data_IF_007808686203
#
_entry.id   IF_007808686203
#
_cell.length_a   1.000
_cell.length_b   1.000
_cell.length_c   1.000
_cell.angle_alpha   90.00
_cell.angle_beta   90.00
_cell.angle_gamma   90.00
#
_symmetry.space_group_name_H-M   'P 1'
#
loop_
_entity.id
_entity.type
_entity.pdbx_description
1 polymer ?
#
# COMPACT_ATOMS: atom_id res chain seq x y z
N UNK A 1 -8.42 52.22 4.02
CA UNK A 1 -8.07 51.34 2.16
C UNK A 1 -6.73 50.14 2.59
N UNK A 2 -5.46 50.98 2.71
CA UNK A 2 -4.51 49.47 3.40
C UNK A 2 -4.78 48.88 3.73
N UNK A 3 -4.22 48.97 5.15
CA UNK A 3 -5.06 48.46 6.38
C UNK A 3 -6.07 47.03 5.98
N UNK A 4 -7.49 47.51 5.63
CA UNK A 4 -8.12 46.34 4.88
C UNK A 4 -7.90 45.41 3.93
N UNK A 5 -7.14 45.92 2.97
CA UNK A 5 -6.54 45.39 1.88
C UNK A 5 -5.38 44.36 2.40
N UNK A 6 -4.86 44.93 3.32
CA UNK A 6 -4.03 43.95 4.33
C UNK A 6 -4.59 42.95 5.15
N UNK A 7 -5.59 43.35 5.57
CA UNK A 7 -6.26 42.20 6.57
C UNK A 7 -6.92 41.05 5.57
N UNK A 8 -7.82 41.41 4.26
CA UNK A 8 -8.17 40.59 3.42
C UNK A 8 -7.21 39.51 2.74
N UNK A 9 -5.97 39.79 2.09
CA UNK A 9 -4.55 39.40 1.96
C UNK A 9 -4.48 38.04 2.91
N UNK A 10 -4.29 38.90 4.26
CA UNK A 10 -3.94 37.84 5.67
C UNK A 10 -5.33 36.58 5.81
N UNK A 11 -6.43 37.27 5.52
CA UNK A 11 -7.49 36.14 5.43
C UNK A 11 -7.43 35.16 4.52
N UNK A 12 -7.24 35.41 3.20
CA UNK A 12 -7.28 34.48 2.32
C UNK A 12 -5.64 33.97 2.09
N UNK A 13 -4.70 34.40 2.51
CA UNK A 13 -3.24 33.26 3.09
C UNK A 13 -3.66 32.36 3.99
N UNK A 14 -4.52 32.81 4.71
CA UNK A 14 -4.85 31.22 6.15
C UNK A 14 -6.28 30.31 5.45
N UNK A 15 -6.29 30.53 4.39
CA UNK A 15 -7.08 29.57 3.33
C UNK A 15 -6.52 28.98 2.28
N UNK A 16 -5.03 29.22 2.24
CA UNK A 16 -3.94 28.40 1.71
C UNK A 16 -3.34 27.63 2.58
N UNK A 17 -3.48 26.14 2.72
CA UNK A 17 -2.71 25.24 2.73
C UNK A 17 -2.45 24.63 4.08
N UNK A 18 -4.11 24.14 5.12
CA UNK A 18 -3.55 23.26 6.18
C UNK A 18 -3.88 21.74 5.54
N UNK A 19 -2.42 21.63 5.29
CA UNK A 19 -2.79 19.83 5.13
C UNK A 19 -2.31 19.84 6.54
N UNK A 20 -3.45 18.89 6.90
CA UNK A 20 -3.16 18.00 8.03
C UNK A 20 -2.80 16.82 8.25
N UNK A 21 -1.50 16.35 8.54
CA UNK A 21 -0.75 15.04 8.75
C UNK A 21 -1.03 14.68 10.17
N UNK A 22 -0.67 12.98 10.03
CA UNK A 22 -0.74 12.37 10.97
C UNK A 22 -0.08 11.49 10.59
N UNK A 23 -0.27 10.24 12.10
CA UNK A 23 0.34 9.26 12.10
C UNK A 23 -0.49 8.37 12.80
N UNK A 24 -0.57 6.91 12.88
CA UNK A 24 -1.17 5.66 12.90
C UNK A 24 -0.63 4.74 13.16
N UNK A 25 -0.34 3.75 14.63
CA UNK A 25 -0.45 2.28 13.93
C UNK A 25 -0.38 1.79 13.31
N UNK A 26 0.14 0.78 12.52
CA UNK A 26 -0.26 -0.18 11.86
C UNK A 26 0.20 -1.47 11.88
N UNK A 27 -1.13 -2.50 12.13
CA UNK A 27 -0.73 -4.08 12.19
C UNK A 27 -1.77 -4.73 11.25
N UNK A 28 -1.42 -5.04 9.78
CA UNK A 28 -1.91 -5.73 8.65
C UNK A 28 -1.10 -7.19 8.57
N UNK A 29 -1.80 -8.15 8.60
CA UNK A 29 -1.76 -9.83 8.67
C UNK A 29 -1.92 -10.18 6.91
N UNK A 30 -0.96 -10.37 6.35
CA UNK A 30 -1.13 -10.60 4.84
C UNK A 30 -1.13 -12.47 4.84
N UNK A 31 -1.81 -13.20 4.60
CA UNK A 31 -1.65 -14.29 4.40
C UNK A 31 -2.02 -14.73 2.90
N UNK A 32 -1.05 -16.38 2.61
CA UNK A 32 -0.25 -16.39 1.19
C UNK A 32 -1.05 -17.89 1.66
N UNK A 33 -1.56 -18.46 -0.06
CA UNK A 33 -1.93 -20.34 -0.32
C UNK A 33 -0.58 -20.48 0.29
N UNK A 34 -0.52 -21.75 0.31
CA UNK A 34 0.82 -22.95 0.79
C UNK A 34 1.73 -22.83 -0.33
N UNK A 35 1.32 -22.99 -1.77
CA UNK A 35 1.72 -22.69 -3.00
C UNK A 35 3.07 -21.34 -2.71
N UNK A 36 2.77 -20.54 -2.24
CA UNK A 36 3.51 -19.30 -1.92
C UNK A 36 3.82 -19.24 -0.49
N UNK A 37 5.22 -19.98 0.04
CA UNK A 37 6.11 -19.86 1.32
C UNK A 37 6.03 -18.88 1.39
N UNK A 38 6.02 -18.41 2.58
CA UNK A 38 6.27 -16.96 3.36
C UNK A 38 7.50 -16.67 3.38
N UNK A 39 8.20 -17.39 3.41
CA UNK A 39 10.26 -17.14 3.52
C UNK A 39 10.63 -16.75 2.06
N UNK A 40 9.56 -17.28 1.46
CA UNK A 40 10.19 -17.07 -0.37
C UNK A 40 9.60 -15.34 -0.68
N UNK A 41 8.86 -14.52 0.24
CA UNK A 41 8.19 -13.59 -0.02
C UNK A 41 8.68 -12.59 0.36
N UNK A 42 9.27 -11.45 -0.12
CA UNK A 42 9.72 -10.24 -0.18
C UNK A 42 8.44 -9.21 -0.06
N UNK A 43 8.61 -8.20 0.91
CA UNK A 43 7.39 -7.15 0.88
C UNK A 43 8.58 -5.92 0.18
N UNK A 44 7.68 -4.88 -0.55
CA UNK A 44 8.43 -3.65 -0.53
C UNK A 44 7.30 -2.79 -0.66
N UNK A 45 7.15 -1.96 -0.30
CA UNK A 45 6.22 -0.24 0.16
C UNK A 45 6.49 0.77 -0.80
N UNK A 46 5.38 1.12 -1.77
CA UNK A 46 5.48 2.57 -2.54
C UNK A 46 4.87 3.74 -1.74
N UNK A 47 5.19 4.79 -1.25
CA UNK A 47 5.36 5.97 -1.59
C UNK A 47 3.69 6.35 -2.37
N UNK A 48 2.86 6.60 -1.74
CA UNK A 48 1.46 7.19 -2.58
C UNK A 48 1.33 9.07 -2.12
N UNK A 49 1.89 9.89 -2.73
CA UNK A 49 1.78 11.19 -2.57
C UNK A 49 2.19 11.99 -1.22
N UNK A 50 3.11 11.53 -0.45
CA UNK A 50 3.56 11.67 0.53
C UNK A 50 3.23 10.88 2.37
N UNK A 51 2.48 9.85 2.08
CA UNK A 51 2.17 8.95 2.68
C UNK A 51 2.97 7.65 2.59
N UNK A 52 3.82 7.40 3.56
CA UNK A 52 5.13 6.10 4.12
C UNK A 52 4.68 5.50 5.38
N UNK A 53 5.52 4.07 4.86
CA UNK A 53 5.54 3.49 6.63
C UNK A 53 6.78 3.84 7.03
N UNK A 54 6.90 3.86 8.28
CA UNK A 54 7.98 4.10 9.20
C UNK A 54 8.12 3.14 10.31
N UNK A 55 9.17 2.51 10.97
CA UNK A 55 9.71 1.71 11.92
C UNK A 55 8.69 0.59 11.50
N UNK A 56 8.77 -0.26 10.42
CA UNK A 56 8.60 -1.46 10.09
C UNK A 56 9.28 -2.92 10.66
N UNK A 57 8.52 -3.33 10.79
CA UNK A 57 8.71 -5.23 11.28
C UNK A 57 7.76 -5.74 11.05
N UNK A 58 8.27 -6.69 10.13
CA UNK A 58 7.71 -7.71 9.67
C UNK A 58 7.62 -8.85 10.50
N UNK A 59 7.43 -9.92 10.83
CA UNK A 59 6.87 -11.30 11.14
C UNK A 59 6.39 -12.12 10.46
N UNK A 60 6.77 -13.20 9.97
CA UNK A 60 6.31 -14.31 9.26
C UNK A 60 6.37 -15.49 10.62
N UNK A 61 4.75 -16.50 10.13
CA UNK A 61 3.93 -17.30 11.02
C UNK A 61 4.06 -18.20 9.66
N UNK A 62 5.04 -19.54 10.09
CA UNK A 62 4.92 -20.46 9.44
C UNK A 62 3.40 -21.45 9.42
N UNK A 63 2.99 -21.28 10.26
CA UNK A 63 1.68 -22.22 10.87
C UNK A 63 0.67 -21.84 9.99
N UNK A 64 0.36 -20.55 9.84
CA UNK A 64 -0.60 -19.71 8.97
C UNK A 64 -0.23 -19.64 7.71
N UNK A 65 0.83 -19.42 6.93
CA UNK A 65 1.47 -19.09 5.99
C UNK A 65 1.31 -17.90 5.89
N UNK A 66 1.64 -16.65 6.60
CA UNK A 66 1.31 -15.62 7.00
C UNK A 66 2.44 -14.61 6.93
N UNK A 67 2.57 -13.20 6.70
CA UNK A 67 3.51 -12.14 7.39
C UNK A 67 2.90 -11.01 8.01
N UNK A 68 2.90 -10.85 9.31
CA UNK A 68 2.45 -9.63 10.05
C UNK A 68 3.22 -8.68 9.61
N UNK A 69 2.85 -7.56 9.33
CA UNK A 69 3.54 -5.81 9.34
C UNK A 69 3.40 -5.18 10.14
N UNK A 70 3.48 -5.15 11.40
CA UNK A 70 3.81 -3.28 12.14
C UNK A 70 4.85 -2.62 12.02
N UNK A 71 4.00 -1.16 12.19
CA UNK A 71 4.92 -0.06 12.08
C UNK A 71 3.96 1.33 12.17
N UNK A 72 3.87 2.21 12.32
CA UNK A 72 3.43 3.40 11.67
C UNK A 72 3.22 3.77 10.52
N UNK A 73 1.57 4.39 10.47
CA UNK A 73 1.06 4.97 8.99
C UNK A 73 1.76 6.76 9.33
N UNK A 74 2.89 7.30 8.03
CA UNK A 74 2.56 8.79 8.55
C UNK A 74 1.82 8.96 7.14
N UNK A 75 0.73 9.97 7.45
CA UNK A 75 -0.19 10.16 6.11
C UNK A 75 -0.79 11.72 6.06
N UNK A 76 -1.02 12.39 5.07
CA UNK A 76 -1.44 13.24 4.66
C UNK A 76 -3.18 13.06 4.54
N UNK A 77 -3.89 14.05 5.12
CA UNK A 77 -5.31 14.10 5.11
C UNK A 77 -5.64 14.21 3.91
N UNK A 78 -6.62 13.02 3.86
CA UNK A 78 -7.44 12.87 2.34
C UNK A 78 -6.17 12.72 1.19
N UNK A 79 -5.21 11.59 1.60
CA UNK A 79 -4.01 10.71 0.69
C UNK A 79 -4.50 9.19 1.15
N UNK A 80 -3.91 8.39 -0.08
CA UNK A 80 -3.89 6.74 0.53
C UNK A 80 -2.97 6.54 1.31
N UNK A 81 -3.11 5.25 1.59
CA UNK A 81 -1.73 4.28 2.68
C UNK A 81 -1.09 3.80 1.40
N UNK A 82 0.27 3.59 1.62
CA UNK A 82 1.02 2.76 0.83
C UNK A 82 0.80 1.40 -0.06
N UNK A 83 0.97 2.06 -1.32
CA UNK A 83 0.77 0.21 -1.84
C UNK A 83 2.06 -0.53 -1.81
N UNK A 84 1.80 -1.79 -1.14
CA UNK A 84 2.49 -2.99 -0.83
C UNK A 84 2.34 -4.13 -2.17
N UNK A 85 3.68 -4.22 -2.53
CA UNK A 85 3.94 -4.99 -3.34
C UNK A 85 4.65 -6.42 -2.75
N UNK A 86 4.07 -7.64 -2.85
CA UNK A 86 4.60 -8.89 -2.17
C UNK A 86 5.49 -9.88 -3.67
N UNK A 87 6.73 -9.74 -3.48
CA UNK A 87 7.04 -10.56 -4.30
C UNK A 87 7.90 -12.26 -3.98
N UNK A 88 7.31 -13.41 -4.76
CA UNK A 88 7.28 -14.54 -3.90
C UNK A 88 8.56 -14.71 -5.40
N UNK A 89 9.89 -15.48 -4.89
CA UNK A 89 10.83 -15.55 -5.24
C UNK A 89 10.59 -17.21 -5.75
N UNK A 90 10.88 -17.06 -7.30
CA UNK A 90 11.14 -18.68 -7.49
C UNK A 90 11.43 -19.06 -8.76
N UNK A 91 12.11 -20.26 -8.20
CA UNK A 91 13.17 -20.49 -9.96
C UNK A 91 12.19 -21.96 -10.73
N UNK A 92 12.64 -21.72 -11.73
CA UNK A 92 12.29 -22.73 -12.89
C UNK A 92 13.21 -23.20 -13.34
N UNK A 93 14.03 -24.25 -13.43
CA UNK A 93 14.70 -24.87 -14.21
C UNK A 93 14.52 -25.33 -16.10
N UNK A 94 15.22 -24.67 -16.54
CA UNK A 94 14.87 -24.97 -18.05
C UNK A 94 15.86 -25.00 -18.61
N UNK A 95 15.95 -26.45 -19.07
CA UNK A 95 17.90 -27.37 -19.42
C UNK A 95 18.72 -26.54 -18.86
N UNK A 96 18.71 -27.19 -17.14
CA UNK A 96 19.36 -27.37 -16.02
C UNK A 96 20.10 -25.93 -15.77
N UNK A 97 19.24 -24.91 -16.69
CA UNK A 97 19.43 -23.13 -16.35
C UNK A 97 18.40 -22.72 -15.30
N UNK A 98 18.69 -22.35 -14.11
CA UNK A 98 17.23 -21.25 -13.86
C UNK A 98 17.09 -20.05 -14.00
N UNK A 99 15.80 -20.45 -14.36
CA UNK A 99 15.44 -18.75 -14.88
C UNK A 99 14.43 -18.43 -13.53
N UNK A 100 14.84 -17.47 -13.00
CA UNK A 100 14.01 -16.53 -11.73
C UNK A 100 12.14 -16.56 -12.58
N UNK A 101 11.81 -17.25 -11.58
CA UNK A 101 10.39 -16.85 -11.70
C UNK A 101 9.46 -15.85 -10.90
N UNK A 102 9.53 -14.47 -10.77
CA UNK A 102 8.81 -13.50 -9.90
C UNK A 102 7.14 -13.91 -10.17
N UNK A 103 6.40 -13.92 -9.12
CA UNK A 103 5.09 -13.24 -8.79
C UNK A 103 5.00 -12.53 -8.13
N UNK A 104 4.00 -11.73 -8.31
CA UNK A 104 4.28 -10.38 -7.79
C UNK A 104 2.70 -9.96 -7.15
N UNK A 105 1.99 -10.46 -5.95
CA UNK A 105 0.68 -9.36 -5.77
C UNK A 105 0.84 -8.55 -4.75
N UNK A 106 -0.22 -7.42 -4.75
CA UNK A 106 -0.52 -6.24 -4.73
C UNK A 106 -1.60 -5.99 -3.53
N UNK A 107 -1.23 -5.44 -2.61
CA UNK A 107 -2.30 -4.82 -1.51
C UNK A 107 -2.86 -3.10 -2.18
N UNK A 108 -3.19 -3.06 -3.14
CA UNK A 108 -3.97 -1.39 -2.50
C UNK A 108 -4.23 -0.55 -2.27
N UNK A 109 -4.48 0.44 -1.76
CA UNK A 109 -5.90 1.16 -0.39
C UNK A 109 -6.08 2.23 -1.99
N UNK A 110 -7.39 3.16 -1.81
CA UNK A 110 -7.71 4.36 -2.49
C UNK A 110 -8.77 4.82 -2.00
N UNK A 111 -8.21 5.69 -1.42
CA UNK A 111 -9.05 6.77 -0.64
C UNK A 111 -9.58 6.43 1.31
N UNK A 112 -8.40 5.32 1.64
CA UNK A 112 -7.85 4.75 3.34
C UNK A 112 -6.77 5.31 3.48
N UNK A 113 -6.61 5.95 4.70
CA UNK A 113 -5.70 6.88 5.63
C UNK A 113 -4.82 5.79 6.22
N UNK A 114 -5.39 4.46 6.76
CA UNK A 114 -5.08 3.47 7.33
C UNK A 114 -5.59 2.24 7.40
N UNK A 115 -4.56 1.36 7.57
CA UNK A 115 -5.86 -0.30 7.53
C UNK A 115 -5.64 -0.83 8.59
N UNK A 116 -7.07 -0.98 9.65
CA UNK A 116 -6.79 -1.76 10.72
C UNK A 116 -7.98 -2.42 10.69
N UNK A 117 -7.58 -3.82 10.41
CA UNK A 117 -8.11 -5.20 10.61
C UNK A 117 -7.55 -6.37 11.30
N UNK A 118 -8.70 -7.21 12.16
CA UNK A 118 -8.99 -7.85 12.84
C UNK A 118 -8.35 -8.99 11.69
N UNK A 119 -8.67 -9.32 10.58
CA UNK A 119 -8.87 -10.46 9.73
C UNK A 119 -7.04 -10.02 8.66
N UNK A 120 -6.89 -11.21 8.33
CA UNK A 120 -6.06 -11.18 7.48
C UNK A 120 -6.44 -11.10 5.71
N UNK A 121 -5.86 -10.32 5.16
CA UNK A 121 -5.97 -10.26 3.55
C UNK A 121 -4.99 -11.79 2.65
N UNK A 122 -6.09 -12.68 2.09
CA UNK A 122 -5.53 -13.60 1.68
C UNK A 122 -5.39 -13.47 -0.05
N UNK A 123 -4.17 -14.03 0.09
CA UNK A 123 -3.42 -14.30 -1.09
C UNK A 123 -3.48 -15.29 -2.20
N UNK A 124 -4.01 -15.41 -3.14
CA UNK A 124 -4.00 -16.95 -3.47
C UNK A 124 -3.47 -17.01 -5.04
N UNK A 125 -4.05 -18.06 -5.92
CA UNK A 125 -3.11 -18.15 -7.41
C UNK A 125 -4.38 -16.85 -7.79
N UNK A 126 -5.29 -17.43 -7.84
CA UNK A 126 -6.50 -16.26 -8.05
C UNK A 126 -7.00 -14.71 -7.27
N UNK A 127 -6.55 -14.35 -6.97
CA UNK A 127 -5.98 -13.17 -6.17
C UNK A 127 -4.57 -12.84 -5.85
N UNK A 128 -4.15 -12.22 -7.15
CA UNK A 128 -2.82 -11.76 -7.03
C UNK A 128 -3.02 -9.97 -6.62
N UNK A 129 -3.50 -9.53 -6.91
CA UNK A 129 -4.40 -8.41 -6.42
C UNK A 129 -5.59 -8.00 -5.46
N UNK A 130 -5.41 -7.33 -3.94
CA UNK A 130 -6.28 -6.92 -3.23
C UNK A 130 -6.27 -5.41 -3.40
N UNK A 131 -7.85 -4.87 -3.78
CA UNK A 131 -8.04 -3.08 -3.40
C UNK A 131 -9.39 -3.47 -2.62
N UNK A 132 -8.85 -2.08 -1.71
CA UNK A 132 -9.24 -1.30 -0.79
C UNK A 132 -9.54 0.05 -1.28
N UNK A 133 -11.00 -0.05 -1.40
CA UNK A 133 -11.47 1.25 -1.58
C UNK A 133 -12.32 1.73 -0.55
N UNK A 134 -12.54 3.55 -0.18
CA UNK A 134 -13.59 3.60 0.41
C UNK A 134 -14.39 4.80 -0.36
N UNK A 135 -15.76 4.26 -0.37
CA UNK A 135 -16.25 5.07 -1.13
C UNK A 135 -17.40 5.79 -0.40
N UNK A 136 -17.92 6.91 -1.02
CA UNK A 136 -18.89 7.98 -0.30
C UNK A 136 -20.13 7.43 -0.55
N UNK A 137 -21.28 7.08 0.37
CA UNK A 137 -22.45 6.69 0.02
C UNK A 137 -23.59 6.91 0.81
N UNK A 138 -24.18 8.00 0.34
CA UNK A 138 -25.44 8.83 1.52
C UNK A 138 -25.08 9.48 2.43
N UNK A 139 -23.43 10.13 1.90
CA UNK A 139 -23.19 11.12 3.78
C UNK A 139 -22.34 9.77 4.22
N UNK A 140 -22.53 8.69 4.19
CA UNK A 140 -21.47 7.75 4.51
C UNK A 140 -20.25 7.48 3.95
N UNK A 141 -19.26 7.12 4.16
CA UNK A 141 -18.45 5.78 3.67
C UNK A 141 -18.02 4.54 4.27
N UNK A 142 -18.52 3.57 2.82
CA UNK A 142 -18.38 2.49 3.09
C UNK A 142 -16.62 1.83 2.62
N UNK A 143 -16.35 0.89 2.92
CA UNK A 143 -15.11 0.07 2.74
C UNK A 143 -15.42 -1.20 1.76
N UNK A 144 -14.93 -0.91 0.68
CA UNK A 144 -15.25 -2.02 -0.36
C UNK A 144 -13.68 -2.83 -0.65
N UNK A 145 -13.63 -4.10 -0.60
CA UNK A 145 -12.34 -4.75 -0.83
C UNK A 145 -12.54 -5.75 -2.42
N UNK A 146 -12.28 -5.54 -3.32
CA UNK A 146 -11.86 -6.09 -4.44
C UNK A 146 -10.59 -6.86 -4.64
N UNK A 147 -11.12 -8.21 -5.06
CA UNK A 147 -9.83 -8.90 -5.42
C UNK A 147 -9.65 -9.64 -6.97
N UNK A 148 -8.46 -9.48 -7.20
CA UNK A 148 -8.47 -9.98 -9.01
C UNK A 148 -6.76 -10.71 -9.05
N UNK A 149 -7.23 -11.37 -9.97
CA UNK A 149 -6.11 -12.50 -10.47
C UNK A 149 -4.70 -11.57 -10.25
N UNK A 150 -4.68 -10.50 -11.61
CA UNK A 150 -3.76 -10.13 -12.09
C UNK A 150 -4.13 -8.19 -11.81
N UNK A 151 -2.52 -7.48 -11.87
CA UNK A 151 -2.83 -6.03 -12.11
C UNK A 151 -3.28 -6.15 -13.39
N UNK A 152 -4.42 -5.35 -14.25
CA UNK A 152 -4.45 -4.56 -15.19
C UNK A 152 -3.62 -3.98 -15.41
N UNK A 153 -2.23 -3.66 -15.80
CA UNK A 153 -2.10 -1.94 -16.38
C UNK A 153 -3.08 -1.65 -17.17
N UNK A 154 -3.56 -0.75 -17.61
CA UNK A 154 -3.93 0.44 -18.70
C UNK A 154 -2.76 0.56 -18.79
N UNK A 155 -2.48 1.33 -20.09
CA UNK A 155 -1.01 1.39 -20.62
C UNK A 155 -0.77 2.68 -20.23
N UNK A 156 -0.20 3.21 -18.93
CA UNK A 156 0.02 4.81 -18.72
C UNK A 156 1.21 5.27 -19.39
N UNK A 157 1.71 6.26 -20.17
CA UNK A 157 2.71 6.74 -20.60
C UNK A 157 3.69 6.94 -19.86
N UNK A 158 4.81 6.27 -20.59
CA UNK A 158 6.18 5.65 -19.49
C UNK A 158 6.43 6.64 -18.66
N UNK A 159 6.77 6.68 -17.14
CA UNK A 159 7.24 8.00 -16.02
C UNK A 159 8.20 6.60 -15.91
N UNK A 160 9.59 7.48 -15.62
CA UNK A 160 10.89 6.84 -15.47
C UNK A 160 10.78 6.22 -14.09
N UNK A 161 10.92 4.89 -13.66
CA UNK A 161 11.16 4.36 -12.60
C UNK A 161 12.81 5.48 -11.72
N UNK A 162 12.75 5.92 -11.29
CA UNK A 162 13.49 6.40 -10.01
C UNK A 162 13.59 5.36 -8.44
N UNK A 163 14.96 5.00 -9.31
CA UNK A 163 15.50 4.10 -7.99
C UNK A 163 15.42 3.77 -6.39
N UNK A 164 14.24 4.74 -5.74
CA UNK A 164 13.69 4.99 -4.14
C UNK A 164 13.37 3.53 -3.69
N UNK A 165 14.07 2.37 -4.07
CA UNK A 165 12.98 1.18 -3.54
C UNK A 165 14.08 1.00 -2.38
N UNK A 166 13.05 1.65 -1.01
CA UNK A 166 13.51 0.45 -0.05
C UNK A 166 12.78 -0.66 0.49
N UNK A 167 14.06 -1.65 0.33
CA UNK A 167 13.60 -3.16 0.64
C UNK A 167 13.22 -3.18 2.29
N UNK A 168 12.24 -3.66 2.63
CA UNK A 168 11.86 -4.11 3.87
C UNK A 168 12.75 -4.88 4.70
N UNK A 169 13.43 -4.57 5.44
CA UNK A 169 14.89 -5.74 6.37
C UNK A 169 14.08 -6.17 7.19
#
# INVERSE_FOLDING_TARGET
>A
MKKQALLMLLFLCSLGYGQASGSNELKLTLQFDWKFPVEKIKIYSFEKKGNYLEKINCTTDHSTNSITIRGSIHYITGVNFPTLVCCYEDFVYIDNSPIEKNKLFYFITNGLQSVATDKPFVFTEDVGVIEIKRIQKEGSYDIVINTYPELIFTPMNRIPFTNTTLRLK
#
